data_IF_902749679491
#
_entry.id   IF_902749679491
#
_cell.length_a   1.000
_cell.length_b   1.000
_cell.length_c   1.000
_cell.angle_alpha   90.00
_cell.angle_beta   90.00
_cell.angle_gamma   90.00
#
_symmetry.space_group_name_H-M   'P 1'
#
loop_
_entity.id
_entity.type
_entity.pdbx_description
1 polymer ?
#
# COMPACT_ATOMS: atom_id res chain seq x y z
N UNK A 1 10.33 -2.41 -1.57
CA UNK A 1 10.47 -0.73 -1.20
C UNK A 1 8.80 -0.07 -1.79
N UNK A 2 8.76 -0.53 -3.38
CA UNK A 2 7.50 -0.43 -4.66
C UNK A 2 6.92 -1.14 -4.32
N UNK A 3 7.12 -2.63 -3.59
CA UNK A 3 5.89 -3.50 -3.29
C UNK A 3 5.38 -2.89 -1.69
N UNK A 4 6.04 -2.69 -0.89
CA UNK A 4 5.61 -1.99 0.00
C UNK A 4 4.52 -0.90 0.00
N UNK A 5 4.73 0.16 -1.30
CA UNK A 5 4.25 1.04 -1.04
C UNK A 5 2.71 0.99 -1.57
N UNK A 6 2.83 -0.03 -2.82
CA UNK A 6 1.36 -0.27 -3.14
C UNK A 6 0.40 -1.10 -2.20
N UNK A 7 1.17 -1.89 -0.98
CA UNK A 7 -0.02 -2.68 -0.24
C UNK A 7 -0.42 -0.79 0.80
N UNK A 8 0.17 0.05 0.68
CA UNK A 8 -0.22 0.65 1.71
C UNK A 8 -1.53 1.50 0.51
N UNK A 9 -1.13 1.83 -0.39
CA UNK A 9 -2.13 2.36 -1.40
C UNK A 9 -3.87 1.57 -1.18
N UNK A 10 -3.37 0.23 -0.72
CA UNK A 10 -4.75 -0.19 -1.08
C UNK A 10 -5.80 -0.15 0.62
N UNK A 11 -5.35 0.53 1.57
CA UNK A 11 -5.87 0.67 3.00
C UNK A 11 -7.08 0.81 2.25
N UNK A 12 -8.13 0.78 3.34
CA UNK A 12 -8.16 0.82 4.48
C UNK A 12 -9.37 -0.66 5.43
N UNK A 13 -8.83 -1.44 5.68
CA UNK A 13 -9.89 -2.02 6.42
C UNK A 13 -9.37 -2.14 7.68
N UNK A 14 -10.33 -3.17 8.37
CA UNK A 14 -9.71 -2.95 9.83
C UNK A 14 -8.97 -4.64 10.31
N UNK A 15 -8.72 -5.34 9.34
CA UNK A 15 -7.46 -6.84 9.18
C UNK A 15 -7.60 -6.59 8.22
N UNK A 16 -6.41 -6.62 7.38
CA UNK A 16 -6.17 -7.33 5.91
C UNK A 16 -4.66 -8.62 6.09
N UNK A 17 -5.20 -9.18 5.12
CA UNK A 17 -3.51 -10.58 5.18
C UNK A 17 -3.53 -10.00 3.66
N UNK A 18 -2.28 -10.03 3.14
CA UNK A 18 -1.70 -9.87 1.86
C UNK A 18 -1.20 -11.27 1.53
N UNK A 19 -0.86 -11.63 0.32
CA UNK A 19 -0.56 -12.77 -0.32
C UNK A 19 0.12 -12.57 -1.83
N UNK A 20 1.49 -13.10 -1.94
CA UNK A 20 1.87 -12.94 -3.32
C UNK A 20 1.30 -13.57 -4.35
N UNK A 21 1.38 -13.51 -5.68
CA UNK A 21 1.54 -14.18 -7.27
C UNK A 21 1.73 -15.69 -6.58
N UNK A 22 2.21 -16.52 -5.59
CA UNK A 22 2.32 -17.77 -5.56
C UNK A 22 1.53 -17.99 -4.34
N UNK A 23 0.86 -17.23 -3.64
CA UNK A 23 -0.22 -17.56 -2.66
C UNK A 23 0.86 -17.48 -1.08
N UNK A 24 2.10 -17.08 -1.16
CA UNK A 24 2.55 -16.85 0.01
C UNK A 24 2.37 -15.71 0.50
N UNK A 25 2.17 -15.95 2.06
CA UNK A 25 1.63 -14.67 3.02
C UNK A 25 2.99 -13.69 2.98
N UNK A 26 2.09 -12.40 2.55
CA UNK A 26 3.61 -11.01 2.82
C UNK A 26 3.49 -10.07 4.24
N UNK A 27 1.79 -10.44 4.82
CA UNK A 27 1.80 -9.84 5.94
C UNK A 27 0.34 -9.36 5.99
N UNK A 28 0.25 -8.40 7.18
CA UNK A 28 -0.86 -7.96 7.16
C UNK A 28 -1.29 -6.30 7.97
N UNK A 29 -2.21 -5.69 7.77
CA UNK A 29 -2.44 -4.41 8.53
C UNK A 29 -3.71 -4.73 9.48
N UNK A 30 -3.61 -4.27 10.17
CA UNK A 30 -3.98 -4.70 11.24
C UNK A 30 -4.90 -3.48 12.46
N UNK A 31 -5.86 -2.69 12.31
CA UNK A 31 -6.09 -1.34 12.75
C UNK A 31 -5.23 -0.08 12.72
N UNK A 32 -4.32 -0.58 11.26
CA UNK A 32 -4.07 0.61 10.97
C UNK A 32 -2.37 0.09 11.06
N UNK A 33 -2.01 -0.95 11.86
CA UNK A 33 -0.63 -1.30 11.98
C UNK A 33 -0.33 -2.42 10.52
N UNK A 34 1.07 -2.43 10.36
CA UNK A 34 1.63 -3.13 9.33
C UNK A 34 2.67 -3.85 10.11
N UNK A 35 2.87 -5.35 9.96
CA UNK A 35 3.08 -6.49 10.20
C UNK A 35 3.81 -6.86 8.97
N UNK A 36 5.09 -7.63 8.87
CA UNK A 36 5.79 -8.04 7.64
C UNK A 36 5.29 -9.53 7.79
N UNK A 37 5.74 -10.22 7.31
CA UNK A 37 5.31 -11.84 6.93
C UNK A 37 6.07 -12.62 8.16
N UNK A 38 6.59 -12.35 8.88
CA UNK A 38 7.24 -12.92 10.12
C UNK A 38 6.47 -12.64 11.51
N UNK A 39 5.15 -11.28 10.95
CA UNK A 39 4.94 -10.87 12.27
C UNK A 39 5.75 -9.64 12.84
N UNK A 40 6.39 -9.44 12.15
CA UNK A 40 7.05 -8.28 12.63
C UNK A 40 7.17 -6.70 12.26
N UNK A 41 6.49 -6.01 13.58
CA UNK A 41 6.30 -4.36 13.34
C UNK A 41 6.55 -3.74 12.71
N UNK A 42 6.06 -3.34 11.61
CA UNK A 42 6.54 -2.31 10.61
C UNK A 42 6.30 -0.82 10.84
N UNK A 43 5.28 -0.41 11.41
CA UNK A 43 5.35 0.91 11.20
C UNK A 43 3.56 0.99 10.90
N UNK A 44 2.74 2.07 11.18
CA UNK A 44 1.63 2.57 11.01
C UNK A 44 1.00 3.63 10.36
N UNK A 45 -0.27 2.93 9.94
CA UNK A 45 -1.10 4.29 9.20
C UNK A 45 -2.42 5.06 10.67
N UNK A 46 -2.18 6.25 10.68
CA UNK A 46 -3.33 6.32 11.49
C UNK A 46 -4.54 7.23 10.49
N UNK A 47 -5.10 7.74 11.72
CA UNK A 47 -6.84 7.84 10.88
C UNK A 47 -6.90 9.35 10.17
N UNK A 48 -5.94 9.67 9.72
CA UNK A 48 -5.69 11.17 8.79
C UNK A 48 -5.26 10.88 8.04
N UNK A 49 -4.45 9.74 7.85
CA UNK A 49 -3.72 8.75 6.10
C UNK A 49 -2.17 9.25 6.36
N UNK A 50 -1.95 9.72 7.47
CA UNK A 50 -0.44 9.66 7.48
C UNK A 50 0.47 8.21 8.18
N UNK A 51 1.61 8.40 7.37
CA UNK A 51 2.37 7.43 7.46
C UNK A 51 3.45 7.21 8.20
N UNK A 52 3.72 6.21 9.17
CA UNK A 52 4.86 6.01 10.38
C UNK A 52 5.75 4.74 10.08
N UNK A 53 7.02 4.90 9.94
CA UNK A 53 7.80 3.66 10.33
C UNK A 53 7.69 3.03 11.82
N UNK A 54 8.68 1.76 11.54
CA UNK A 54 8.61 1.23 13.04
C UNK A 54 9.18 1.78 14.19
N UNK A 55 9.75 2.25 13.84
CA UNK A 55 10.74 3.84 15.09
C UNK A 55 9.88 5.52 15.22
N UNK A 56 8.29 5.13 14.56
CA UNK A 56 7.37 6.33 14.54
C UNK A 56 7.92 7.71 13.74
N UNK A 57 9.02 7.14 13.00
CA UNK A 57 9.73 8.52 12.03
C UNK A 57 7.83 8.79 10.45
N UNK A 58 7.70 10.08 10.75
CA UNK A 58 7.04 9.82 9.92
C UNK A 58 7.35 9.56 7.97
N UNK A 59 6.93 9.23 7.38
CA UNK A 59 7.53 8.71 6.03
C UNK A 59 6.24 9.27 4.93
N UNK A 60 5.05 10.09 5.49
CA UNK A 60 4.55 10.41 4.31
C UNK A 60 3.00 10.47 4.50
N UNK A 61 2.25 10.89 3.82
CA UNK A 61 0.52 11.03 3.70
C UNK A 61 0.19 10.27 2.89
N UNK A 62 -1.23 10.20 2.80
CA UNK A 62 -2.29 10.16 1.45
C UNK A 62 -3.32 11.12 2.18
N UNK A 63 -3.60 11.95 0.89
CA UNK A 63 -4.25 12.68 1.10
C UNK A 63 -6.03 12.34 -0.24
N UNK A 64 -6.70 11.90 0.10
CA UNK A 64 -7.80 11.89 -0.78
C UNK A 64 -7.35 10.18 -1.31
N UNK A 65 -6.64 10.93 -3.04
CA UNK A 65 -6.25 9.67 -4.07
C UNK A 65 -5.23 9.49 -3.97
N UNK A 66 -4.50 10.76 -3.24
CA UNK A 66 -3.23 11.02 -3.61
C UNK A 66 -2.49 11.07 -2.43
N UNK A 67 -0.98 10.81 -2.87
CA UNK A 67 0.47 10.25 -1.63
C UNK A 67 1.38 11.04 -1.89
N UNK A 68 1.62 11.26 -0.80
CA UNK A 68 3.21 12.37 -0.52
C UNK A 68 4.39 11.76 0.12
N UNK A 69 5.06 12.14 -0.21
CA UNK A 69 6.47 11.90 1.28
C UNK A 69 5.99 11.99 1.94
N UNK A 70 7.34 11.92 3.37
CA UNK A 70 7.95 12.81 3.96
C UNK A 70 8.19 14.34 3.67
N UNK A 71 8.51 14.89 2.78
CA UNK A 71 8.90 15.64 2.74
C UNK A 71 8.05 17.17 1.34
N UNK A 72 6.71 15.74 1.48
CA UNK A 72 5.56 16.40 0.86
C UNK A 72 5.48 16.49 -0.35
N UNK A 73 6.59 15.92 -1.08
CA UNK A 73 6.09 15.03 -2.60
C UNK A 73 5.63 14.79 -2.94
N UNK A 74 4.75 14.75 -3.93
CA UNK A 74 3.67 13.80 -5.15
C UNK A 74 4.61 12.78 -5.10
N UNK A 75 3.74 12.00 -4.82
CA UNK A 75 4.03 10.43 -5.32
C UNK A 75 3.30 9.74 -5.91
N UNK A 76 2.21 9.80 -6.32
CA UNK A 76 1.26 9.59 -7.05
C UNK A 76 0.13 9.49 -7.02
N UNK A 77 -1.57 8.52 -7.05
CA UNK A 77 -2.33 8.66 -6.80
C UNK A 77 -3.27 7.53 -7.10
N UNK A 78 -4.13 6.88 -6.73
CA UNK A 78 -4.74 6.10 -7.35
C UNK A 78 -6.77 6.43 -7.90
N UNK A 79 -6.70 5.54 -8.85
CA UNK A 79 -8.37 6.31 -9.55
C UNK A 79 -9.13 5.19 -9.84
N UNK A 80 -10.33 4.83 -9.57
CA UNK A 80 -10.89 3.64 -10.08
C UNK A 80 -10.16 2.60 -9.74
N UNK A 81 -9.28 2.52 -8.59
CA UNK A 81 -8.40 1.23 -8.30
C UNK A 81 -7.42 0.67 -9.27
N UNK A 82 -6.78 2.37 -10.18
CA UNK A 82 -5.43 1.86 -10.68
C UNK A 82 -4.73 3.30 -9.86
N UNK A 83 -3.41 2.11 -10.58
CA UNK A 83 -2.43 3.24 -9.25
C UNK A 83 -1.53 3.81 -11.08
N UNK A 84 -1.46 5.16 -10.09
CA UNK A 84 -0.23 6.28 -11.15
C UNK A 84 0.65 6.56 -10.40
N UNK A 85 2.24 6.75 -11.04
CA UNK A 85 2.82 7.70 -10.51
C UNK A 85 3.10 8.38 -10.44
N UNK A 86 4.05 9.59 -9.54
CA UNK A 86 3.83 10.64 -10.21
C UNK A 86 4.14 11.39 -11.04
N UNK A 87 4.68 11.05 -12.20
CA UNK A 87 4.48 11.54 -13.44
C UNK A 87 3.09 11.25 -14.42
N UNK A 88 2.39 10.67 -13.62
CA UNK A 88 1.15 9.62 -13.98
C UNK A 88 1.07 8.51 -15.05
N UNK A 89 2.17 8.12 -14.71
CA UNK A 89 2.57 6.60 -15.57
C UNK A 89 1.69 5.32 -14.85
N UNK A 90 1.03 4.86 -15.36
CA UNK A 90 -0.05 3.97 -14.84
C UNK A 90 1.06 2.85 -14.53
N UNK A 91 0.79 2.27 -13.26
CA UNK A 91 1.59 1.35 -12.71
C UNK A 91 0.87 0.12 -12.26
N UNK A 92 -0.25 -0.16 -12.44
CA UNK A 92 -1.39 -1.58 -12.71
C UNK A 92 -2.31 -1.40 -11.73
N UNK A 93 -2.92 -2.02 -11.07
CA UNK A 93 -4.91 -2.13 -10.73
C UNK A 93 -4.80 -2.95 -9.79
N UNK A 94 -5.83 -2.48 -8.91
CA UNK A 94 -6.59 -3.66 -8.22
C UNK A 94 -7.95 -3.74 -8.37
N UNK A 95 -8.33 -5.23 -7.90
CA UNK A 95 -9.38 -5.08 -9.05
C UNK A 95 -10.52 -6.39 -7.98
N UNK A 96 -11.21 -6.62 -7.10
CA UNK A 96 -12.07 -7.75 -6.23
C UNK A 96 -10.69 -8.27 -5.29
N UNK A 97 -9.55 -7.24 -4.93
CA UNK A 97 -8.71 -8.01 -4.12
C UNK A 97 -7.75 -8.28 -5.19
N UNK A 98 -7.69 -7.92 -6.05
CA UNK A 98 -6.51 -8.96 -6.32
C UNK A 98 -5.73 -7.71 -6.86
N UNK A 99 -4.37 -8.10 -7.11
CA UNK A 99 -2.80 -6.54 -7.97
C UNK A 99 -2.35 -6.98 -9.01
N UNK A 100 -2.87 -6.55 -9.58
CA UNK A 100 -2.09 -6.73 -11.27
C UNK A 100 -1.06 -5.60 -11.59
N UNK A 101 -0.11 -5.73 -12.21
CA UNK A 101 1.17 -4.70 -12.61
C UNK A 101 1.11 -3.88 -13.78
N UNK A 102 1.53 -3.37 -14.15
CA UNK A 102 1.16 -2.90 -15.47
C UNK A 102 1.21 -3.34 -16.79
N UNK A 103 1.54 -4.08 -16.63
CA UNK A 103 1.39 -5.46 -17.90
C UNK A 103 0.49 -6.22 -18.27
N UNK A 104 -0.38 -6.19 -16.94
CA UNK A 104 -1.65 -6.75 -16.61
C UNK A 104 -1.19 -8.48 -15.11
N UNK A 105 -0.48 -8.57 -15.29
CA UNK A 105 0.41 -9.87 -14.80
C UNK A 105 -0.11 -9.85 -13.22
N UNK A 106 -0.90 -10.58 -12.60
CA UNK A 106 -1.12 -10.91 -11.75
C UNK A 106 0.03 -11.22 -10.48
N UNK A 107 -0.27 -9.73 -9.27
CA UNK A 107 0.84 -9.92 -8.34
C UNK A 107 0.63 -10.28 -6.93
N UNK A 108 -0.58 -10.55 -6.66
CA UNK A 108 -1.22 -11.31 -5.48
C UNK A 108 -2.38 -10.53 -5.30
N UNK A 109 -2.84 -10.76 -3.46
CA UNK A 109 -3.98 -10.78 -3.53
C UNK A 109 -4.51 -9.72 -1.92
N UNK A 110 -5.04 -9.98 -1.59
CA UNK A 110 -5.48 -9.14 -0.29
C UNK A 110 -6.64 -9.73 0.28
N UNK A 111 -6.79 -10.40 1.71
CA UNK A 111 -7.89 -11.01 2.08
C UNK A 111 -8.67 -10.85 3.45
#
# INVERSE_FOLDING_TARGET
MKHALLLLLTLPALAQSYYDQNGAFQGRIDNGRIYDRNGAYQGRIDKDGRFYDRNGAYQGRRDNDRFYDKNGAYQGRTENGRFYDRNGAYQGRQENGRFYDKNGAYRGRKQ
#
